data_IF_126346803850
#
_entry.id   IF_126346803850
#
_cell.length_a   1.000
_cell.length_b   1.000
_cell.length_c   1.000
_cell.angle_alpha   90.00
_cell.angle_beta   90.00
_cell.angle_gamma   90.00
#
_symmetry.space_group_name_H-M   'P 1'
#
loop_
_entity.id
_entity.type
_entity.pdbx_description
1 polymer ?
#
# COMPACT_ATOMS: atom_id res chain seq x y z
N UNK A 1 1.17 -20.36 -45.67
CA UNK A 1 1.95 -19.63 -44.99
C UNK A 1 1.40 -18.46 -43.67
N UNK A 2 0.99 -18.49 -42.70
CA UNK A 2 -0.08 -17.99 -41.82
C UNK A 2 0.82 -17.81 -40.50
N UNK A 3 1.43 -16.34 -40.62
CA UNK A 3 2.22 -16.99 -38.93
C UNK A 3 1.22 -16.48 -37.91
N UNK A 4 1.99 -17.16 -36.78
CA UNK A 4 1.44 -16.89 -35.65
C UNK A 4 1.06 -15.63 -35.01
N UNK A 5 0.20 -14.75 -35.08
CA UNK A 5 0.16 -13.71 -33.96
C UNK A 5 0.30 -14.01 -32.49
N UNK A 6 1.97 -13.40 -31.94
CA UNK A 6 1.80 -13.36 -30.70
C UNK A 6 1.05 -12.90 -29.69
N UNK A 7 0.14 -13.63 -28.97
CA UNK A 7 -0.74 -13.09 -28.17
C UNK A 7 0.13 -12.72 -26.89
N UNK A 8 0.24 -11.26 -26.24
CA UNK A 8 0.74 -10.82 -25.16
C UNK A 8 -0.01 -10.56 -24.12
N UNK A 9 -0.39 -11.09 -23.30
CA UNK A 9 -1.53 -11.64 -22.76
C UNK A 9 -0.84 -10.58 -21.18
N UNK A 10 -1.05 -9.50 -20.92
CA UNK A 10 -0.75 -8.85 -19.80
C UNK A 10 -1.56 -9.73 -18.63
N UNK A 11 -0.66 -10.17 -17.88
CA UNK A 11 -0.75 -10.71 -16.45
C UNK A 11 -1.34 -9.43 -15.45
N UNK A 12 -1.93 -8.84 -15.22
CA UNK A 12 -2.12 -8.24 -13.99
C UNK A 12 -2.83 -9.25 -12.94
N UNK A 13 -1.40 -9.05 -11.87
CA UNK A 13 -1.65 -9.94 -10.77
C UNK A 13 -1.49 -8.45 -9.59
N UNK A 14 -2.60 -8.81 -8.59
CA UNK A 14 -2.29 -8.09 -7.43
C UNK A 14 -1.37 -8.34 -6.28
N UNK A 15 -0.50 -7.31 -6.48
CA UNK A 15 0.52 -7.00 -4.94
C UNK A 15 -0.03 -6.61 -3.59
N UNK A 16 -0.55 -7.38 -3.01
CA UNK A 16 -0.51 -6.51 -1.44
C UNK A 16 0.48 -7.21 -1.01
N UNK A 17 0.94 -6.57 -0.18
CA UNK A 17 2.82 -6.67 0.18
C UNK A 17 2.38 -6.76 1.76
N UNK A 18 1.95 -8.05 2.33
CA UNK A 18 1.80 -8.13 3.50
C UNK A 18 2.94 -8.66 3.83
N UNK A 19 3.78 -8.06 4.88
CA UNK A 19 5.20 -8.65 5.76
C UNK A 19 4.81 -8.94 7.18
N UNK A 20 4.12 -10.54 6.82
CA UNK A 20 4.12 -10.95 8.64
C UNK A 20 6.27 -11.21 9.11
N UNK A 21 6.40 -10.21 9.73
CA UNK A 21 7.38 -10.45 10.64
C UNK A 21 6.61 -10.83 11.62
N UNK A 22 7.38 -12.75 12.06
CA UNK A 22 7.58 -13.24 13.28
C UNK A 22 8.98 -12.62 14.21
N UNK A 23 8.45 -11.37 14.70
CA UNK A 23 9.25 -11.20 15.97
C UNK A 23 9.31 -10.92 16.81
N UNK A 24 9.62 -11.70 17.67
CA UNK A 24 9.51 -11.83 19.36
C UNK A 24 9.92 -10.89 20.05
N UNK A 25 9.94 -9.41 19.95
CA UNK A 25 10.33 -8.37 19.88
C UNK A 25 9.55 -7.05 21.04
N UNK A 26 9.99 -7.39 22.43
CA UNK A 26 8.86 -6.49 23.47
C UNK A 26 9.16 -5.21 23.19
N UNK A 27 8.70 -4.50 22.70
CA UNK A 27 8.95 -3.18 22.10
C UNK A 27 7.50 -2.07 23.15
N UNK A 28 7.86 -1.64 24.09
CA UNK A 28 7.37 -0.87 25.12
C UNK A 28 5.79 -0.45 24.37
N UNK A 29 5.00 -0.65 24.46
CA UNK A 29 3.54 0.25 23.45
C UNK A 29 3.51 1.62 23.63
N UNK A 30 3.93 2.44 22.69
CA UNK A 30 3.57 4.02 22.54
C UNK A 30 2.48 4.46 23.42
N UNK A 31 2.50 5.14 24.33
CA UNK A 31 1.42 5.91 25.13
C UNK A 31 0.47 6.32 24.22
N UNK A 32 -0.64 6.26 23.17
CA UNK A 32 -1.54 6.92 22.59
C UNK A 32 -2.03 7.91 23.28
N UNK A 33 -1.35 9.40 21.99
CA UNK A 33 -1.73 10.55 22.21
C UNK A 33 -2.79 10.48 21.45
N UNK A 34 -3.63 11.18 22.31
CA UNK A 34 -5.48 11.75 21.77
C UNK A 34 -5.55 12.24 20.25
N UNK A 35 -5.92 11.79 19.39
CA UNK A 35 -5.83 12.77 18.16
C UNK A 35 -6.12 13.73 18.40
N UNK A 36 -5.24 14.77 18.33
CA UNK A 36 -5.71 16.42 17.94
C UNK A 36 -7.18 16.69 16.82
N UNK A 37 -7.88 17.32 17.34
CA UNK A 37 -9.13 17.71 16.77
C UNK A 37 -9.10 17.36 15.13
N UNK A 38 -10.60 17.76 15.10
CA UNK A 38 -10.97 16.87 13.37
C UNK A 38 -10.34 18.49 12.90
N UNK A 39 -9.70 18.57 11.71
CA UNK A 39 -9.43 19.46 10.59
C UNK A 39 -10.82 19.84 9.98
N UNK A 40 -10.60 21.22 10.20
CA UNK A 40 -12.07 22.35 9.88
C UNK A 40 -12.73 21.60 8.92
N UNK A 41 -13.80 21.48 9.96
CA UNK A 41 -15.65 21.83 8.55
C UNK A 41 -15.29 22.80 8.03
N UNK A 42 -15.00 22.57 6.65
CA UNK A 42 -15.07 23.23 5.12
C UNK A 42 -16.26 22.28 4.70
N UNK A 43 -17.45 23.16 4.67
CA UNK A 43 -18.59 22.83 4.19
C UNK A 43 -18.76 21.26 3.68
N UNK A 44 -18.38 20.12 4.11
CA UNK A 44 -18.44 19.16 3.16
C UNK A 44 -17.90 18.57 2.20
N UNK A 45 -17.32 19.09 1.99
CA UNK A 45 -16.01 19.05 0.37
C UNK A 45 -15.15 17.76 0.99
N UNK A 46 -14.31 17.68 1.75
CA UNK A 46 -13.84 16.83 2.54
C UNK A 46 -14.07 15.40 3.89
N UNK A 47 -13.52 14.31 3.66
CA UNK A 47 -13.58 13.84 4.84
C UNK A 47 -12.51 13.79 5.26
N UNK A 48 -12.60 13.85 6.60
CA UNK A 48 -11.04 13.26 7.49
C UNK A 48 -11.63 11.75 7.99
N UNK A 49 -11.05 10.64 7.64
CA UNK A 49 -10.95 9.58 8.67
C UNK A 49 -9.96 9.29 9.41
N UNK A 50 -9.99 9.18 11.38
CA UNK A 50 -9.25 8.59 11.81
C UNK A 50 -8.54 7.33 11.83
N UNK A 51 -7.36 7.16 10.98
CA UNK A 51 -6.45 5.36 11.41
C UNK A 51 -6.22 4.99 12.54
N UNK A 52 -6.06 3.63 12.79
CA UNK A 52 -5.07 3.20 13.80
C UNK A 52 -3.92 2.39 13.08
N UNK A 53 -3.29 2.04 14.47
CA UNK A 53 -1.74 1.29 13.33
C UNK A 53 -1.70 -0.20 14.48
N UNK A 54 -1.41 -1.07 13.25
CA UNK A 54 -1.51 -2.34 14.25
C UNK A 54 0.09 -2.56 14.63
N UNK A 55 0.72 -3.49 15.18
CA UNK A 55 1.73 -3.61 15.62
C UNK A 55 2.50 -4.46 14.42
N UNK A 56 2.07 -4.55 13.66
CA UNK A 56 3.05 -4.75 12.25
C UNK A 56 2.61 -3.21 11.82
N UNK A 57 2.70 -2.24 11.93
CA UNK A 57 2.78 -0.83 11.47
C UNK A 57 1.98 -0.35 10.59
N UNK A 58 1.21 -1.50 10.03
CA UNK A 58 0.07 -1.03 8.79
C UNK A 58 -1.04 -0.17 9.60
N UNK A 59 -1.51 1.23 8.72
CA UNK A 59 -2.43 1.80 8.57
C UNK A 59 -3.78 1.20 8.41
N UNK A 60 -4.63 1.14 9.62
CA UNK A 60 -5.71 0.51 9.30
C UNK A 60 -7.42 1.88 9.31
N UNK A 61 -8.18 1.57 8.53
CA UNK A 61 -9.45 2.32 8.17
C UNK A 61 -10.96 1.42 8.82
N UNK A 62 -11.47 1.75 9.60
CA UNK A 62 -13.23 1.24 9.98
C UNK A 62 -13.81 2.41 8.17
N UNK A 63 -14.73 0.95 7.72
CA UNK A 63 -15.84 1.49 6.55
C UNK A 63 -16.64 0.52 6.87
N UNK A 64 -17.95 1.26 6.13
CA UNK A 64 -19.04 0.01 5.96
C UNK A 64 -19.09 -0.26 4.73
N UNK A 65 -18.66 -2.08 4.46
CA UNK A 65 -19.23 -2.61 3.26
C UNK A 65 -20.48 -3.37 3.42
N UNK A 66 -21.91 -2.88 2.54
CA UNK A 66 -23.27 -3.41 2.54
C UNK A 66 -23.46 -3.10 4.01
N UNK A 67 -23.47 -1.96 4.80
CA UNK A 67 -24.14 -1.71 5.58
C UNK A 67 -23.25 -2.53 7.32
N UNK A 68 -22.28 -3.29 6.98
CA UNK A 68 -21.70 -4.00 7.56
C UNK A 68 -19.89 -3.61 8.14
N UNK A 69 -19.76 -3.76 9.13
CA UNK A 69 -18.38 -2.38 9.76
C UNK A 69 -17.47 -3.58 8.89
N UNK A 70 -16.36 -3.14 8.66
CA UNK A 70 -14.88 -3.62 8.12
C UNK A 70 -13.59 -2.65 8.64
N UNK A 71 -12.80 -3.80 8.83
CA UNK A 71 -11.20 -3.00 8.85
C UNK A 71 -10.47 -3.14 7.89
N UNK A 72 -10.07 -1.89 7.12
CA UNK A 72 -9.54 -2.47 6.27
C UNK A 72 -7.98 -1.45 6.37
N UNK A 73 -6.57 -1.84 5.55
CA UNK A 73 -5.71 -1.68 5.18
C UNK A 73 -5.37 -0.75 4.61
N UNK A 74 -4.75 0.44 4.76
CA UNK A 74 -5.02 1.61 3.82
C UNK A 74 -3.57 1.34 3.01
N UNK A 75 -3.50 0.98 2.26
CA UNK A 75 -2.14 0.22 1.14
C UNK A 75 -2.06 0.91 -0.66
N UNK A 76 -1.27 1.28 -0.31
CA UNK A 76 -0.49 2.29 -1.43
C UNK A 76 0.34 1.49 -2.63
N UNK A 77 0.75 -0.21 -1.74
CA UNK A 77 1.18 -0.98 -2.71
C UNK A 77 0.19 -1.65 -3.62
N UNK A 78 -1.37 -1.47 -2.78
CA UNK A 78 -2.13 -2.37 -3.52
C UNK A 78 -3.12 -1.47 -4.95
N UNK A 79 -2.93 -1.62 -6.30
CA UNK A 79 -3.55 -0.69 -7.23
C UNK A 79 -5.19 -1.13 -7.11
N UNK A 80 -5.27 -1.97 -6.19
CA UNK A 80 -6.88 -2.39 -6.54
C UNK A 80 -7.57 -2.56 -5.08
N UNK A 81 -8.64 -2.33 -4.30
CA UNK A 81 -9.21 -2.53 -3.07
C UNK A 81 -9.49 -4.12 -3.36
N UNK A 82 -8.68 -4.72 -2.01
CA UNK A 82 -9.40 -6.08 -1.92
C UNK A 82 -10.40 -6.40 -0.15
N UNK A 83 -10.71 -7.86 -0.38
CA UNK A 83 -11.67 -8.23 0.43
C UNK A 83 -10.91 -9.29 0.98
N UNK A 84 -10.42 -10.11 1.86
CA UNK A 84 -10.08 -11.12 2.21
C UNK A 84 -11.82 -12.10 1.96
N UNK A 85 -11.13 -13.17 1.22
CA UNK A 85 -11.73 -14.58 0.40
C UNK A 85 -13.01 -14.83 1.40
N UNK A 86 -12.29 -15.47 3.33
CA UNK A 86 -13.45 -15.57 3.38
C UNK A 86 -14.42 -15.06 4.50
N UNK A 87 -14.18 -13.38 4.03
CA UNK A 87 -14.81 -12.52 4.49
C UNK A 87 -16.02 -12.12 3.15
N UNK A 88 -16.28 -12.26 2.24
CA UNK A 88 -16.86 -12.32 1.10
C UNK A 88 -18.79 -12.95 1.58
N UNK A 89 -18.62 -13.72 2.15
CA UNK A 89 -20.40 -14.06 2.50
C UNK A 89 -20.48 -13.24 3.23
N UNK A 90 -20.52 -12.66 4.56
CA UNK A 90 -20.21 -12.31 5.28
C UNK A 90 -20.81 -10.45 4.88
N UNK A 91 -19.94 -10.28 4.27
CA UNK A 91 -20.57 -8.41 3.71
C UNK A 91 -21.57 -8.52 2.35
N UNK A 92 -21.89 -9.93 1.83
CA UNK A 92 -22.90 -10.47 1.22
C UNK A 92 -22.59 -9.74 -0.49
N UNK A 93 -21.21 -10.18 -0.55
CA UNK A 93 -20.27 -9.48 -2.13
C UNK A 93 -20.32 -10.63 -2.86
N UNK A 94 -21.70 -10.03 -4.19
CA UNK A 94 -21.74 -10.65 -5.35
C UNK A 94 -20.78 -10.78 -5.95
N UNK A 95 -20.82 -11.55 -7.42
CA UNK A 95 -19.88 -11.88 -8.61
C UNK A 95 -20.52 -10.19 -9.08
N UNK A 96 -19.19 -9.87 -10.33
CA UNK A 96 -19.95 -9.65 -11.29
C UNK A 96 -21.16 -9.88 -12.11
N UNK A 97 -21.55 -8.59 -12.33
CA UNK A 97 -22.93 -9.18 -13.54
C UNK A 97 -22.38 -9.23 -14.67
N UNK A 98 -23.09 -9.90 -15.29
CA UNK A 98 -22.53 -10.25 -16.87
C UNK A 98 -22.20 -9.24 -17.80
N UNK A 99 -23.45 -7.92 -17.45
CA UNK A 99 -23.48 -7.13 -18.18
C UNK A 99 -22.32 -5.78 -17.72
N UNK A 100 -21.74 -6.02 -16.87
CA UNK A 100 -20.71 -4.74 -15.45
C UNK A 100 -19.44 -4.36 -16.71
N UNK A 101 -19.51 -3.34 -17.10
CA UNK A 101 -18.24 -2.76 -17.62
C UNK A 101 -16.83 -2.77 -16.78
N UNK A 102 -16.38 -3.78 -16.62
CA UNK A 102 -15.36 -4.37 -15.67
C UNK A 102 -13.74 -3.52 -16.09
N UNK A 103 -13.29 -2.19 -15.81
CA UNK A 103 -12.05 -1.74 -16.00
C UNK A 103 -11.23 -3.00 -15.98
N UNK A 104 -10.50 -3.40 -17.22
CA UNK A 104 -9.55 -3.97 -17.63
C UNK A 104 -7.94 -4.55 -16.47
N UNK A 105 -7.81 -3.31 -15.76
CA UNK A 105 -7.12 -3.57 -14.35
C UNK A 105 -7.74 -4.82 -13.28
N UNK A 106 -9.03 -4.87 -13.43
CA UNK A 106 -9.54 -5.82 -13.06
C UNK A 106 -9.70 -7.27 -13.06
N UNK A 107 -8.89 -7.52 -13.95
CA UNK A 107 -8.89 -8.98 -14.91
C UNK A 107 -7.66 -9.43 -14.30
N UNK A 108 -7.57 -10.42 -13.22
CA UNK A 108 -6.39 -11.07 -12.95
C UNK A 108 -5.87 -12.57 -14.13
N UNK A 109 -5.37 -12.58 -14.79
CA UNK A 109 -4.77 -13.48 -15.55
C UNK A 109 -6.01 -13.70 -16.54
N UNK A 110 -6.26 -12.51 -17.52
CA UNK A 110 -8.02 -12.84 -18.15
C UNK A 110 -9.27 -13.27 -17.25
N UNK A 111 -8.77 -13.77 -16.11
CA UNK A 111 -9.90 -14.17 -15.36
C UNK A 111 -11.03 -12.82 -14.41
N UNK A 112 -12.03 -12.94 -14.58
CA UNK A 112 -12.84 -12.41 -13.10
C UNK A 112 -13.03 -12.36 -12.13
N UNK A 113 -12.90 -14.33 -12.26
CA UNK A 113 -13.39 -15.25 -10.97
C UNK A 113 -13.04 -14.67 -9.51
N UNK A 114 -12.64 -13.68 -9.11
CA UNK A 114 -12.04 -12.97 -8.31
C UNK A 114 -12.53 -11.91 -7.46
N UNK A 115 -13.65 -11.35 -8.75
CA UNK A 115 -13.85 -10.08 -8.80
C UNK A 115 -15.20 -10.22 -7.86
N UNK A 116 -15.32 -8.97 -6.98
CA UNK A 116 -16.47 -8.78 -6.49
C UNK A 116 -17.27 -7.80 -6.05
N UNK A 117 -17.89 -7.46 -5.75
CA UNK A 117 -18.74 -6.24 -6.02
C UNK A 117 -19.47 -5.57 -4.70
N UNK A 118 -19.19 -4.92 -3.78
CA UNK A 118 -19.46 -4.05 -2.95
C UNK A 118 -21.06 -3.11 -3.33
N UNK A 119 -21.88 -3.32 -3.01
CA UNK A 119 -23.26 -2.70 -3.47
C UNK A 119 -23.39 -1.27 -2.83
N UNK A 120 -22.40 -1.14 -1.86
CA UNK A 120 -22.43 -0.23 -0.84
C UNK A 120 -20.92 -0.28 -0.47
N UNK A 121 -20.58 0.83 -0.30
CA UNK A 121 -18.80 1.35 0.77
C UNK A 121 -18.75 2.25 1.04
N UNK A 122 -19.14 2.24 2.35
CA UNK A 122 -18.79 3.74 3.34
C UNK A 122 -17.59 3.96 3.79
N UNK A 123 -17.14 5.41 3.35
CA UNK A 123 -16.12 6.07 4.15
C UNK A 123 -16.45 7.20 4.55
N UNK A 124 -17.04 7.32 6.31
CA UNK A 124 -17.54 8.27 6.83
C UNK A 124 -18.74 8.36 6.44
N UNK A 125 -18.38 9.85 5.65
CA UNK A 125 -19.36 10.42 4.96
C UNK A 125 -20.09 10.32 3.15
N UNK A 126 -18.72 9.24 2.72
CA UNK A 126 -18.33 9.15 1.17
C UNK A 126 -19.00 8.15 1.45
N UNK A 127 -20.04 8.00 0.06
CA UNK A 127 -20.25 6.27 0.10
C UNK A 127 -20.07 6.15 -1.33
N UNK A 128 -19.27 5.09 -1.99
CA UNK A 128 -19.31 4.46 -3.04
C UNK A 128 -20.52 3.63 -3.85
N UNK A 129 -21.19 3.76 -4.65
CA UNK A 129 -21.61 2.39 -4.92
C UNK A 129 -21.29 1.25 -6.09
N UNK A 130 -21.64 -0.04 -5.92
CA UNK A 130 -21.39 -0.70 -7.09
C UNK A 130 -19.67 -1.11 -6.80
N UNK A 131 -18.98 -1.17 -5.79
CA UNK A 131 -17.81 -0.81 -5.60
C UNK A 131 -16.69 -2.19 -6.42
N UNK A 132 -16.16 -2.27 -7.25
CA UNK A 132 -15.68 -3.55 -7.17
C UNK A 132 -14.36 -3.50 -6.70
N UNK A 133 -13.95 -5.18 -6.10
CA UNK A 133 -13.28 -5.46 -5.04
C UNK A 133 -12.79 -6.79 -6.13
N UNK A 134 -11.42 -6.78 -5.42
CA UNK A 134 -10.99 -8.61 -5.53
C UNK A 134 -10.47 -9.34 -4.12
N UNK A 135 -11.55 -10.45 -4.16
CA UNK A 135 -11.12 -11.49 -3.23
C UNK A 135 -9.64 -12.36 -3.53
N UNK A 136 -8.89 -12.26 -2.19
CA UNK A 136 -8.05 -12.17 -1.86
C UNK A 136 -6.98 -13.48 -1.08
N UNK A 137 -6.86 -13.89 -1.05
CA UNK A 137 -6.00 -14.99 0.27
C UNK A 137 -5.37 -14.07 1.73
N UNK A 138 -6.28 -13.11 2.16
CA UNK A 138 -5.00 -12.48 3.68
C UNK A 138 -4.79 -13.45 5.07
N UNK A 139 -4.59 -15.01 4.48
CA UNK A 139 -4.37 -16.02 5.58
C UNK A 139 -3.13 -15.66 6.55
N UNK A 140 -1.78 -15.07 5.78
CA UNK A 140 -0.93 -14.59 6.36
C UNK A 140 -0.90 -13.50 7.86
N UNK A 141 -1.58 -12.58 7.18
CA UNK A 141 -2.03 -11.42 7.67
C UNK A 141 -2.92 -11.61 8.95
N UNK A 142 -4.14 -12.23 8.74
CA UNK A 142 -5.18 -13.36 9.68
C UNK A 142 -4.13 -13.86 10.94
N UNK A 143 -3.38 -14.61 10.13
CA UNK A 143 -2.77 -15.51 11.46
C UNK A 143 -1.44 -14.56 12.34
N UNK A 144 -1.01 -13.31 11.74
CA UNK A 144 -0.36 -12.62 12.43
C UNK A 144 -0.95 -11.95 13.52
N UNK A 145 -2.24 -11.07 12.98
CA UNK A 145 -2.80 -10.56 14.08
C UNK A 145 -3.30 -11.28 14.82
N UNK A 146 -3.55 -12.72 14.78
CA UNK A 146 -4.61 -13.65 15.67
C UNK A 146 -3.69 -14.22 16.93
N UNK A 147 -2.50 -14.39 16.45
CA UNK A 147 -1.34 -14.51 17.25
C UNK A 147 -0.80 -13.35 18.27
N UNK A 148 -1.12 -11.85 17.84
CA UNK A 148 -0.84 -11.10 19.12
C UNK A 148 -2.12 -10.22 19.61
N UNK A 149 -3.25 -11.03 19.62
CA UNK A 149 -4.71 -10.57 19.83
C UNK A 149 -5.22 -9.37 19.81
N UNK A 150 -4.95 -8.77 18.12
CA UNK A 150 -5.03 -7.99 17.29
C UNK A 150 -6.00 -8.27 16.63
N UNK A 151 -7.06 -7.76 15.85
CA UNK A 151 -8.28 -7.37 14.95
C UNK A 151 -7.94 -8.05 14.05
N UNK A 152 -8.23 -8.89 13.22
CA UNK A 152 -8.29 -9.48 11.92
C UNK A 152 -8.51 -8.13 10.97
N UNK A 153 -7.80 -7.76 9.68
CA UNK A 153 -8.12 -7.13 8.68
C UNK A 153 -8.89 -7.62 7.77
N UNK A 154 -10.16 -7.76 7.54
CA UNK A 154 -10.94 -7.97 6.43
C UNK A 154 -10.78 -7.70 5.07
N UNK A 155 -10.09 -6.84 4.71
CA UNK A 155 -9.34 -5.85 3.25
C UNK A 155 -8.58 -5.29 3.16
N UNK A 156 -8.04 -4.67 2.36
CA UNK A 156 -7.16 -3.59 1.33
C UNK A 156 -8.06 -1.94 1.20
N UNK A 157 -8.21 -1.41 1.60
CA UNK A 157 -8.49 0.19 0.59
C UNK A 157 -6.46 0.45 -0.22
N UNK A 158 -7.14 0.21 -1.21
CA UNK A 158 -6.61 0.72 -2.25
C UNK A 158 -6.31 1.69 -3.38
N UNK A 159 -5.35 2.16 -4.41
CA UNK A 159 -4.88 3.52 -5.03
C UNK A 159 -6.38 3.55 -6.06
N UNK A 160 -7.01 2.59 -6.34
CA UNK A 160 -7.71 2.47 -7.13
C UNK A 160 -9.25 3.48 -6.49
N UNK A 161 -9.11 3.74 -4.88
CA UNK A 161 -10.46 4.78 -4.40
C UNK A 161 -9.00 5.69 -3.77
N UNK A 162 -8.04 5.68 -3.53
CA UNK A 162 -7.16 7.02 -2.88
C UNK A 162 -6.89 7.70 -4.09
N UNK A 163 -6.45 7.43 -5.17
CA UNK A 163 -6.38 8.59 -6.23
C UNK A 163 -8.19 9.20 -7.11
N UNK A 164 -9.11 8.27 -7.16
CA UNK A 164 -10.37 9.64 -7.30
C UNK A 164 -10.56 10.54 -6.21
N UNK A 165 -10.37 10.02 -5.13
CA UNK A 165 -10.62 11.11 -4.20
C UNK A 165 -9.47 11.83 -3.71
N UNK A 166 -8.22 11.74 -4.24
CA UNK A 166 -7.34 12.64 -4.08
C UNK A 166 -6.95 12.61 -2.69
N UNK A 167 -7.01 11.57 -2.47
CA UNK A 167 -6.21 11.10 -0.82
C UNK A 167 -4.86 11.93 -0.31
N UNK A 168 -5.20 12.12 0.81
CA UNK A 168 -3.88 12.61 1.71
C UNK A 168 -3.95 11.51 2.89
N UNK A 169 -2.79 10.62 2.70
CA UNK A 169 -2.46 10.26 4.05
C UNK A 169 -1.47 10.41 5.13
N UNK A 170 -2.10 11.04 6.07
CA UNK A 170 -0.57 11.35 7.53
C UNK A 170 0.08 10.15 7.78
N UNK A 171 1.06 9.81 7.89
CA UNK A 171 1.15 8.35 8.31
C UNK A 171 1.50 8.44 9.85
N UNK A 172 2.07 10.16 10.92
CA UNK A 172 2.32 10.04 11.68
C UNK A 172 1.10 10.55 12.40
N UNK A 173 0.34 11.50 12.07
CA UNK A 173 -1.00 11.80 12.82
C UNK A 173 -2.29 10.77 12.59
N UNK A 174 -1.52 9.76 11.82
CA UNK A 174 -2.60 8.71 11.57
C UNK A 174 -4.23 8.88 10.88
N UNK A 175 -4.48 9.66 9.65
CA UNK A 175 -5.49 10.51 9.21
C UNK A 175 -5.15 10.22 7.53
N UNK A 176 -6.54 10.20 7.41
CA UNK A 176 -7.00 9.88 6.03
C UNK A 176 -7.89 10.98 5.56
N UNK A 177 -7.24 11.56 4.88
CA UNK A 177 -7.96 12.67 4.19
C UNK A 177 -8.53 12.41 2.87
N UNK A 178 -9.82 12.32 2.70
CA UNK A 178 -10.67 12.24 0.38
C UNK A 178 -11.20 13.61 0.37
N UNK A 179 -11.47 13.63 -1.00
CA UNK A 179 -12.75 14.73 -1.49
C UNK A 179 -13.42 13.59 -1.54
N UNK A 180 -14.95 14.63 -0.96
CA UNK A 180 -16.08 13.84 -1.39
C UNK A 180 -16.42 14.25 -2.42
N UNK A 181 -16.11 15.22 -3.24
CA UNK A 181 -16.35 15.24 -4.67
C UNK A 181 -14.93 15.40 -5.58
N UNK A 182 -14.23 14.65 -6.47
CA UNK A 182 -12.95 14.38 -6.86
C UNK A 182 -12.62 15.67 -7.99
N UNK A 183 -14.12 16.48 -8.76
CA UNK A 183 -13.87 17.21 -9.07
C UNK A 183 -14.03 18.76 -8.50
N UNK A 184 -14.11 18.71 -7.78
CA UNK A 184 -13.68 19.99 -6.76
C UNK A 184 -11.96 20.62 -7.21
N UNK A 185 -11.92 21.62 -7.70
CA UNK A 185 -10.50 22.21 -7.87
C UNK A 185 -9.79 22.14 -6.31
N UNK A 186 -8.35 21.97 -6.83
CA UNK A 186 -7.38 22.68 -5.61
C UNK A 186 -6.78 21.57 -4.84
N UNK A 187 -6.47 21.23 -3.83
CA UNK A 187 -5.84 20.41 -2.96
C UNK A 187 -6.29 20.52 -1.75
N UNK A 188 -6.09 19.52 -0.69
CA UNK A 188 -6.91 19.33 0.31
C UNK A 188 -6.02 19.93 1.45
N UNK A 189 -6.80 21.33 1.95
CA UNK A 189 -6.47 22.24 2.68
C UNK A 189 -5.76 21.80 4.10
N UNK A 190 -5.27 22.20 4.76
CA UNK A 190 -4.91 21.94 6.29
C UNK A 190 -3.49 21.68 6.72
N UNK A 191 -3.19 20.65 6.08
CA UNK A 191 -1.41 19.86 6.16
C UNK A 191 -0.63 21.03 5.68
N UNK A 192 -0.12 21.56 6.94
CA UNK A 192 1.00 22.43 7.09
C UNK A 192 2.18 21.47 6.83
N UNK A 193 3.00 22.09 5.20
CA UNK A 193 3.94 21.39 4.85
C UNK A 193 5.14 22.24 5.08
N UNK A 194 5.30 23.15 6.10
CA UNK A 194 6.73 24.06 6.39
C UNK A 194 7.89 22.65 7.22
N UNK A 195 8.89 22.71 6.96
CA UNK A 195 9.97 21.98 7.48
C UNK A 195 9.92 20.54 6.96
N UNK A 196 8.99 20.26 5.57
CA UNK A 196 9.05 19.05 5.12
C UNK A 196 10.03 19.40 3.64
N UNK A 197 10.45 18.39 3.15
CA UNK A 197 10.98 18.34 1.43
C UNK A 197 9.83 17.41 1.51
N UNK A 198 9.70 18.01 0.30
CA UNK A 198 8.22 17.21 -0.99
C UNK A 198 9.67 16.44 -2.32
N UNK A 199 9.14 14.99 -1.95
CA UNK A 199 9.50 14.18 -3.39
C UNK A 199 8.63 14.00 -4.44
N UNK A 200 8.76 13.86 -5.46
CA UNK A 200 7.52 13.39 -6.62
C UNK A 200 7.13 12.35 -6.66
N UNK A 201 5.85 12.10 -6.50
CA UNK A 201 5.30 10.72 -6.62
C UNK A 201 5.11 10.04 -8.56
N UNK A 202 5.92 9.42 -9.13
CA UNK A 202 5.74 8.99 -10.06
C UNK A 202 4.57 7.90 -9.99
N UNK A 203 4.10 8.19 -10.96
CA UNK A 203 2.79 6.65 -11.00
C UNK A 203 2.51 6.17 -12.80
N UNK A 204 2.66 4.99 -11.91
CA UNK A 204 2.46 3.75 -13.60
C UNK A 204 0.76 3.65 -14.17
N UNK A 205 0.71 3.46 -15.17
CA UNK A 205 -0.31 2.87 -15.58
C UNK A 205 -0.99 1.85 -14.58
N UNK A 206 -0.82 1.05 -13.90
CA UNK A 206 -1.25 0.22 -13.41
C UNK A 206 -1.42 0.46 -11.87
N UNK A 207 -1.22 2.15 -12.00
CA UNK A 207 -1.47 2.76 -10.63
C UNK A 207 -0.40 2.37 -9.34
N UNK A 208 0.79 1.94 -9.36
CA UNK A 208 1.95 1.84 -8.51
C UNK A 208 2.48 3.06 -8.68
N UNK A 209 2.55 3.48 -7.25
CA UNK A 209 3.70 4.67 -6.78
C UNK A 209 4.81 4.74 -6.76
N UNK A 210 5.58 5.77 -7.28
CA UNK A 210 7.31 5.22 -6.97
C UNK A 210 7.86 6.59 -6.88
N UNK A 211 9.11 6.77 -5.69
CA UNK A 211 9.98 7.74 -5.80
C UNK A 211 11.32 7.24 -5.98
N UNK A 212 11.82 8.03 -6.93
CA UNK A 212 13.27 8.01 -6.70
C UNK A 212 14.02 8.27 -5.86
N UNK A 213 15.20 7.56 -5.56
CA UNK A 213 15.95 7.57 -4.81
C UNK A 213 17.68 7.51 -4.44
N UNK A 214 18.73 7.61 -3.75
CA UNK A 214 19.81 6.54 -3.82
C UNK A 214 20.10 6.10 -2.36
N UNK A 215 20.28 5.09 -2.98
CA UNK A 215 21.23 3.95 -2.02
C UNK A 215 22.48 3.61 -1.73
N UNK A 216 23.61 4.20 -0.83
CA UNK A 216 24.90 4.47 -0.85
C UNK A 216 25.29 5.18 -2.19
N UNK A 217 24.39 6.34 -2.59
CA UNK A 217 24.83 6.67 -3.78
C UNK A 217 24.09 6.47 -5.16
N UNK A 218 24.18 5.25 -5.27
CA UNK A 218 23.07 4.39 -6.29
C UNK A 218 22.15 4.70 -6.33
N UNK A 219 21.68 5.28 -7.38
CA UNK A 219 19.98 5.59 -7.93
C UNK A 219 19.32 4.33 -7.88
N UNK A 220 18.08 4.19 -7.40
CA UNK A 220 17.23 3.25 -6.93
C UNK A 220 15.55 3.88 -7.11
N UNK A 221 15.06 3.35 -8.05
CA UNK A 221 13.32 3.64 -7.56
C UNK A 221 12.75 2.75 -6.54
N UNK A 222 11.80 3.20 -6.04
CA UNK A 222 11.66 2.44 -4.74
C UNK A 222 9.97 2.69 -4.93
N UNK A 223 9.12 1.38 -4.75
CA UNK A 223 7.34 1.66 -4.76
C UNK A 223 7.18 1.96 -3.18
N UNK A 224 6.27 2.94 -2.98
CA UNK A 224 5.44 4.02 -2.14
C UNK A 224 4.64 2.92 -1.72
N UNK A 225 5.23 1.80 -0.25
CA UNK A 225 4.15 1.12 0.15
C UNK A 225 4.46 0.54 1.36
N UNK A 226 2.75 1.82 2.11
CA UNK A 226 2.36 1.52 3.33
C UNK A 226 1.63 0.47 3.95
N UNK A 227 1.48 -0.80 3.11
CA UNK A 227 1.37 -2.50 3.26
C UNK A 227 2.70 -3.04 3.67
N UNK A 228 3.62 -2.98 3.44
CA UNK A 228 4.83 -3.06 3.70
C UNK A 228 5.40 -2.72 4.99
N UNK A 229 5.87 -3.44 5.77
CA UNK A 229 6.03 -3.32 7.22
C UNK A 229 7.32 -2.26 7.87
N UNK A 230 8.39 -2.46 6.81
CA UNK A 230 9.78 -2.04 6.75
C UNK A 230 9.81 -2.21 5.39
N UNK A 231 10.66 -1.69 5.06
CA UNK A 231 11.57 -1.09 3.28
C UNK A 231 12.58 -2.14 3.22
N UNK A 232 11.72 -2.81 1.53
CA UNK A 232 12.80 -4.12 1.39
C UNK A 232 13.34 -3.33 -0.06
N UNK A 233 14.87 -4.61 -0.19
CA UNK A 233 15.12 -3.95 -1.30
C UNK A 233 15.19 -5.19 -2.37
N UNK A 234 15.01 -5.28 -3.40
CA UNK A 234 15.46 -6.21 -4.23
C UNK A 234 16.62 -6.73 -4.60
N UNK A 235 16.46 -8.23 -4.20
CA UNK A 235 17.93 -8.93 -4.20
C UNK A 235 18.78 -8.76 -5.82
N UNK A 236 18.54 -8.72 -6.77
CA UNK A 236 18.69 -8.32 -7.92
C UNK A 236 19.48 -6.96 -7.95
N UNK A 237 18.75 -5.77 -7.09
CA UNK A 237 19.26 -3.75 -7.05
C UNK A 237 20.70 -4.81 -5.66
N UNK A 238 20.71 -5.39 -4.58
CA UNK A 238 21.45 -5.20 -4.02
C UNK A 238 22.73 -6.30 -4.48
N UNK A 239 22.87 -7.08 -5.06
CA UNK A 239 23.91 -8.03 -5.51
C UNK A 239 25.22 -7.10 -6.30
N UNK A 240 24.44 -5.89 -6.70
CA UNK A 240 25.83 -4.89 -6.98
C UNK A 240 26.67 -3.78 -6.34
N UNK A 241 25.88 -4.10 -5.04
CA UNK A 241 26.28 -3.09 -4.14
C UNK A 241 27.29 -3.72 -2.85
N UNK A 242 27.40 -5.17 -2.93
CA UNK A 242 28.57 -5.60 -1.91
C UNK A 242 28.14 -5.46 -0.57
N UNK A 243 27.01 -5.16 -0.57
CA UNK A 243 26.42 -5.30 1.03
C UNK A 243 26.47 -6.89 1.61
N UNK A 244 26.90 -7.19 2.87
CA UNK A 244 26.81 -8.01 3.59
C UNK A 244 25.21 -8.70 3.60
N UNK A 245 24.78 -9.66 3.29
CA UNK A 245 23.83 -10.24 3.64
C UNK A 245 23.93 -11.12 5.39
N UNK A 246 22.54 -10.79 5.61
CA UNK A 246 22.42 -11.88 6.77
C UNK A 246 21.13 -12.39 7.03
N UNK A 247 20.77 -13.65 7.51
CA UNK A 247 19.60 -14.52 7.52
C UNK A 247 19.18 -13.99 8.46
N UNK A 248 17.59 -14.39 8.14
CA UNK A 248 16.47 -13.99 9.66
C UNK A 248 15.66 -15.43 9.20
N UNK A 249 14.93 -15.33 10.50
CA UNK A 249 13.67 -16.18 10.50
C UNK A 249 12.62 -15.57 10.02
N UNK A 250 12.62 -14.46 9.69
CA UNK A 250 11.39 -13.97 8.70
C UNK A 250 11.50 -14.22 7.78
N UNK A 251 10.28 -14.50 7.24
CA UNK A 251 9.92 -15.03 5.96
C UNK A 251 8.59 -13.62 5.60
N UNK A 252 8.74 -13.50 3.98
CA UNK A 252 7.72 -12.48 3.36
C UNK A 252 6.32 -13.19 3.38
N UNK A 253 5.47 -12.72 3.44
CA UNK A 253 3.97 -12.82 2.95
C UNK A 253 3.35 -11.87 2.02
N UNK A 254 3.83 -12.41 1.01
CA UNK A 254 3.22 -11.18 -0.23
C UNK A 254 1.80 -12.28 -0.96
N UNK A 255 0.96 -11.58 -1.48
CA UNK A 255 -0.12 -12.79 -1.77
C UNK A 255 0.35 -13.42 -3.26
N UNK A 256 0.99 -12.94 -3.71
CA UNK A 256 2.00 -13.96 -5.12
C UNK A 256 3.71 -14.10 -4.90
N UNK A 257 3.99 -14.02 -3.48
CA UNK A 257 5.59 -14.62 -3.58
C UNK A 257 4.82 -15.99 -2.71
N UNK A 258 5.88 -16.77 -3.31
CA UNK A 258 6.05 -17.88 -2.38
C UNK A 258 7.00 -17.56 -1.40
N UNK A 259 6.47 -18.26 -0.12
CA UNK A 259 7.31 -17.68 0.84
C UNK A 259 8.71 -17.97 0.62
N UNK A 260 9.61 -16.39 0.73
CA UNK A 260 10.60 -16.67 0.56
C UNK A 260 11.45 -16.13 1.78
N UNK A 261 12.47 -16.66 2.49
CA UNK A 261 13.63 -16.08 3.42
C UNK A 261 13.71 -14.37 3.00
N UNK A 262 13.65 -13.53 4.05
CA UNK A 262 13.78 -12.31 4.17
C UNK A 262 15.01 -12.41 4.67
N UNK A 263 16.30 -11.74 3.89
CA UNK A 263 17.44 -11.54 4.64
C UNK A 263 17.76 -9.76 5.00
N UNK A 264 18.46 -9.59 5.76
CA UNK A 264 18.70 -8.04 6.29
C UNK A 264 20.00 -7.53 5.65
N UNK A 265 20.03 -6.35 4.83
CA UNK A 265 21.07 -5.73 4.41
C UNK A 265 21.63 -4.46 5.51
N UNK A 266 22.84 -4.22 5.63
CA UNK A 266 22.84 -2.56 6.67
C UNK A 266 23.35 -1.94 5.34
N UNK A 267 22.72 -0.67 5.24
CA UNK A 267 22.96 0.70 4.33
C UNK A 267 23.28 1.40 5.22
N UNK A 268 24.21 2.02 4.26
CA UNK A 268 25.19 3.49 4.95
C UNK A 268 24.17 4.27 5.03
N UNK A 269 23.38 5.06 3.50
CA UNK A 269 22.67 5.93 3.05
C UNK A 269 21.58 5.52 2.74
N UNK A 270 20.50 6.02 2.72
CA UNK A 270 18.84 6.39 2.01
C UNK A 270 18.88 7.33 2.14
N UNK A 271 19.00 8.26 0.45
CA UNK A 271 18.55 9.67 0.54
C UNK A 271 16.90 9.61 -0.44
N UNK A 272 15.70 10.07 -0.33
CA UNK A 272 15.09 11.00 -0.28
C UNK A 272 15.06 12.70 -0.61
N UNK A 273 14.67 12.99 -1.77
CA UNK A 273 15.09 14.77 -2.31
C UNK A 273 16.45 14.88 -1.08
N UNK A 274 16.43 15.71 -0.09
CA UNK A 274 16.91 16.08 0.71
C UNK A 274 16.97 15.77 1.90
N UNK A 275 16.10 14.36 2.58
CA UNK A 275 15.83 13.48 3.45
C UNK A 275 17.05 12.61 3.43
N UNK A 276 17.89 12.45 4.45
CA UNK A 276 19.18 11.46 4.51
C UNK A 276 18.81 10.62 5.56
N UNK A 277 18.53 9.28 5.27
CA UNK A 277 18.26 8.01 6.25
C UNK A 277 20.15 7.33 6.49
N UNK A 278 20.20 7.41 7.71
CA UNK A 278 21.39 6.98 7.63
C UNK A 278 21.62 5.87 8.88
N UNK A 279 22.64 4.43 8.17
CA UNK A 279 22.66 3.63 8.95
C UNK A 279 21.32 2.72 9.58
N UNK A 280 20.94 2.20 8.07
CA UNK A 280 19.40 1.57 8.14
C UNK A 280 19.73 -0.37 8.34
N UNK A 281 19.28 -0.55 8.53
CA UNK A 281 18.89 -2.25 8.55
C UNK A 281 18.22 -2.21 7.40
N UNK A 282 17.77 -2.71 6.33
CA UNK A 282 16.83 -3.02 5.17
C UNK A 282 16.78 -4.50 5.27
N UNK A 283 15.20 -5.03 4.99
CA UNK A 283 15.18 -6.23 4.08
C UNK A 283 15.58 -6.63 2.86
N UNK A 284 16.31 -7.85 2.53
CA UNK A 284 16.36 -8.31 1.45
C UNK A 284 15.08 -9.32 0.75
N UNK A 285 14.58 -9.27 -0.38
CA UNK A 285 13.82 -10.28 -0.93
C UNK A 285 14.16 -10.10 -2.10
N UNK A 286 13.49 -11.08 -2.57
CA UNK A 286 13.42 -11.51 -4.09
C UNK A 286 12.06 -10.75 -4.84
N UNK A 287 12.23 -9.71 -5.19
CA UNK A 287 11.23 -9.76 -6.25
C UNK A 287 10.91 -10.27 -7.54
N UNK A 288 11.90 -10.12 -8.44
CA UNK A 288 11.70 -10.84 -9.84
C UNK A 288 10.83 -11.20 -10.04
N UNK A 289 9.45 -12.26 -9.12
CA UNK A 289 8.42 -12.95 -9.63
C UNK A 289 7.44 -11.48 -9.72
N UNK A 290 7.39 -10.60 -9.50
CA UNK A 290 6.83 -9.49 -9.19
C UNK A 290 6.72 -8.80 -10.27
N UNK A 291 8.13 -8.31 -10.99
CA UNK A 291 8.63 -7.67 -11.91
C UNK A 291 8.31 -8.50 -13.27
N UNK A 292 8.51 -9.49 -13.43
CA UNK A 292 7.86 -10.59 -14.79
C UNK A 292 6.75 -10.74 -14.57
N UNK A 293 5.88 -10.68 -13.65
CA UNK A 293 4.62 -10.93 -13.75
C UNK A 293 3.69 -9.65 -14.40
N UNK A 294 4.30 -8.33 -14.11
CA UNK A 294 4.01 -7.09 -14.50
C UNK A 294 3.51 -6.62 -13.07
N UNK A 295 3.99 -6.72 -12.30
CA UNK A 295 3.24 -6.46 -11.20
C UNK A 295 3.86 -4.87 -10.83
N UNK A 296 5.08 -5.30 -10.87
CA UNK A 296 6.15 -4.15 -10.45
C UNK A 296 6.88 -3.75 -11.89
N UNK A 297 7.14 -2.41 -11.93
CA UNK A 297 7.43 -2.09 -13.52
C UNK A 297 9.11 -2.41 -13.28
N UNK A 298 9.14 -3.12 -14.66
CA UNK A 298 10.86 -3.35 -15.47
C UNK A 298 11.44 -2.36 -15.90
N UNK A 299 10.85 -1.63 -16.12
CA UNK A 299 11.51 -0.22 -16.91
C UNK A 299 11.07 1.24 -16.54
N UNK A 300 12.03 1.91 -15.67
CA UNK A 300 13.30 1.40 -15.52
C UNK A 300 13.13 0.48 -13.88
N UNK A 301 13.87 -0.43 -13.81
CA UNK A 301 14.11 -1.34 -12.71
C UNK A 301 13.85 -1.36 -11.33
N UNK A 302 12.59 -1.63 -10.70
CA UNK A 302 12.08 -1.47 -9.20
C UNK A 302 13.61 -1.95 -8.08
N UNK A 303 13.64 -1.24 -7.69
CA UNK A 303 14.97 -1.18 -6.84
C UNK A 303 14.51 -2.01 -5.34
N UNK A 304 13.41 -1.81 -4.63
CA UNK A 304 12.42 -2.06 -3.83
C UNK A 304 11.30 -1.38 -3.46
N UNK A 305 11.01 -1.66 -1.86
CA UNK A 305 9.84 -0.83 -1.43
C UNK A 305 9.71 -0.23 -0.50
N UNK A 306 9.40 0.86 -0.50
CA UNK A 306 9.57 2.36 0.80
C UNK A 306 8.62 1.97 1.70
N UNK A 307 8.96 1.17 3.18
CA UNK A 307 8.21 0.82 3.70
C UNK A 307 7.48 1.69 4.95
N UNK A 308 6.40 1.34 5.64
CA UNK A 308 5.39 1.87 6.55
C UNK A 308 6.08 2.35 7.64
N UNK A 309 8.09 1.74 8.27
CA UNK A 309 8.90 2.46 9.16
C UNK A 309 8.90 3.39 9.00
N UNK A 310 10.00 3.57 7.73
CA UNK A 310 10.71 5.55 7.31
C UNK A 310 9.62 6.07 7.03
N UNK A 311 8.08 5.75 6.69
CA UNK A 311 6.93 6.97 6.28
C UNK A 311 6.76 7.50 7.95
N UNK A 312 6.59 6.30 8.75
CA UNK A 312 6.50 6.84 10.20
C UNK A 312 7.34 7.68 10.46
N UNK A 313 8.42 6.95 10.42
CA UNK A 313 9.82 8.28 11.65
C UNK A 313 9.91 9.16 10.97
N UNK A 314 9.79 9.69 9.54
CA UNK A 314 9.95 11.24 9.07
C UNK A 314 8.69 11.98 8.89
N UNK A 315 7.75 11.37 9.37
CA UNK A 315 6.20 12.11 9.46
C UNK A 315 5.41 11.94 8.04
N UNK A 316 5.42 10.89 7.15
CA UNK A 316 5.49 10.80 5.68
C UNK A 316 3.40 11.08 5.66
N UNK A 317 3.57 12.29 4.20
CA UNK A 317 2.37 12.77 4.47
C UNK A 317 2.56 12.36 2.61
N UNK A 318 1.28 11.12 2.22
CA UNK A 318 1.67 10.84 0.47
C UNK A 318 0.27 11.64 0.28
N UNK A 319 0.25 12.28 -0.39
CA UNK A 319 -0.60 13.60 -1.17
C UNK A 319 -0.79 12.99 -2.85
N UNK A 320 -2.04 12.04 -3.06
CA UNK A 320 -2.39 11.66 -4.33
C UNK A 320 -2.45 12.62 -5.52
N UNK A 321 -2.87 13.94 -4.36
CA UNK A 321 -3.70 14.95 -5.52
C UNK A 321 -2.64 15.90 -6.26
N UNK A 322 -1.34 16.18 -5.45
CA UNK A 322 -0.44 16.80 -6.02
C UNK A 322 0.48 16.28 -6.20
N UNK A 323 0.59 14.57 -6.28
CA UNK A 323 1.43 13.55 -6.26
C UNK A 323 2.98 13.73 -5.76
N UNK A 324 3.05 14.10 -4.53
CA UNK A 324 4.05 14.20 -3.59
C UNK A 324 3.99 13.81 -2.54
N UNK A 325 5.36 13.05 -2.42
CA UNK A 325 5.50 12.39 -0.66
C UNK A 325 6.31 13.75 -0.20
N UNK A 326 5.30 13.98 1.02
CA UNK A 326 6.50 14.75 1.78
C UNK A 326 7.26 14.21 3.13
N UNK A 327 8.41 14.45 3.30
CA UNK A 327 8.83 13.92 4.42
C UNK A 327 10.36 14.94 5.31
N UNK A 328 10.28 14.65 6.59
CA UNK A 328 11.32 15.07 7.52
C UNK A 328 12.01 14.95 8.01
N UNK A 329 13.37 15.21 8.49
CA UNK A 329 14.35 14.53 9.20
C UNK A 329 14.03 14.31 10.86
#
# INVERSE_FOLDING_TARGET
MTSPVSRNSSKLLLVAAVLVATASATLAAPRSRNPSQPLARDGGQYQALPLTRSAQNHLLVRVYINGKLALLGVDTGAPISAIARNRRAYYGLGGLSPSANVPARLMINGALNNVVVAQTMRLGGLTLADEPMVAVDLGGASRAASVRGEQEIDGILGADILFPTKAVIDCERQLLVMKMNPDTPGTIPGFDHRGYESVPILVSEGYNLYVDAKINGRSARLMLDTGAFATLLHRGFVRGMNLSLRDTPLRSAAVNLKQRGVQLARINRLSLGAVNIIGKDVGVVDLEGLIHGGLLDANPPVAGLLGAEILRRHGGIIDFGTRKLYLRD
#
